data_IF_258338021907
#
_entry.id   IF_258338021907
#
_cell.length_a   1.000
_cell.length_b   1.000
_cell.length_c   1.000
_cell.angle_alpha   90.00
_cell.angle_beta   90.00
_cell.angle_gamma   90.00
#
_symmetry.space_group_name_H-M   'P 1'
#
loop_
_entity.id
_entity.type
_entity.pdbx_description
1 polymer ?
#
# COMPACT_ATOMS: atom_id res chain seq x y z
N UNK A 1 12.24 14.24 29.47
CA UNK A 1 11.08 14.66 30.57
C UNK A 1 9.99 13.97 29.41
N UNK A 2 8.68 12.93 30.42
CA UNK A 2 7.68 12.20 29.52
C UNK A 2 7.04 13.48 29.46
N UNK A 3 5.92 13.71 28.16
CA UNK A 3 4.94 14.39 28.25
C UNK A 3 3.77 13.76 29.84
N UNK A 4 3.27 15.08 30.33
CA UNK A 4 2.72 14.71 31.30
C UNK A 4 1.31 14.22 30.27
N UNK A 5 0.22 13.56 31.22
CA UNK A 5 -1.38 13.63 30.29
C UNK A 5 -2.26 14.41 30.68
N UNK A 6 -2.74 14.95 29.60
CA UNK A 6 -3.86 16.14 29.90
C UNK A 6 -5.39 15.23 29.21
N UNK A 7 -5.84 16.38 29.56
CA UNK A 7 -7.57 15.92 29.37
C UNK A 7 -7.93 16.20 27.64
N UNK A 8 -8.78 15.27 27.31
CA UNK A 8 -9.20 16.15 25.70
C UNK A 8 -9.74 17.56 25.96
N UNK A 9 -10.40 18.06 26.72
CA UNK A 9 -10.70 19.27 26.90
C UNK A 9 -9.51 20.23 26.85
N UNK A 10 -8.26 19.72 27.87
CA UNK A 10 -6.96 20.74 28.48
C UNK A 10 -6.70 20.14 26.47
N UNK A 11 -6.82 19.12 25.60
CA UNK A 11 -6.09 19.41 24.47
C UNK A 11 -6.68 19.90 23.68
N UNK A 12 -7.61 20.53 23.73
CA UNK A 12 -8.98 21.38 22.61
C UNK A 12 -7.82 23.33 23.26
N UNK A 13 -8.32 23.27 24.25
CA UNK A 13 -7.70 24.86 24.71
C UNK A 13 -6.49 24.51 24.42
N UNK A 14 -5.32 24.01 24.27
CA UNK A 14 -4.30 24.31 23.89
C UNK A 14 -3.61 24.39 22.76
N UNK A 15 -4.42 23.94 21.53
CA UNK A 15 -4.84 23.98 20.40
C UNK A 15 -5.12 24.96 19.84
N UNK A 16 -6.01 25.59 20.61
CA UNK A 16 -6.50 27.20 20.69
C UNK A 16 -5.86 28.70 21.25
N UNK A 17 -5.46 27.79 22.30
CA UNK A 17 -4.34 29.20 22.92
C UNK A 17 -3.00 28.89 22.50
N UNK A 18 -2.54 27.92 22.68
CA UNK A 18 -0.74 27.70 22.37
C UNK A 18 -0.31 27.39 20.97
N UNK A 19 -1.28 27.28 20.35
CA UNK A 19 -1.15 26.53 18.78
C UNK A 19 -2.13 27.54 17.83
N UNK A 20 -2.51 28.41 18.36
CA UNK A 20 -3.20 29.66 17.31
C UNK A 20 -4.82 28.78 16.68
N UNK A 21 -4.53 27.38 16.94
CA UNK A 21 -5.44 26.60 15.56
C UNK A 21 -7.12 27.05 15.75
N UNK A 22 -7.88 28.13 14.86
CA UNK A 22 -9.55 28.12 15.19
C UNK A 22 -10.23 26.57 14.85
N UNK A 23 -10.56 26.63 16.38
CA UNK A 23 -11.91 25.70 16.78
C UNK A 23 -13.14 26.73 16.98
N UNK A 24 -14.14 26.23 16.06
CA UNK A 24 -15.47 26.68 16.90
C UNK A 24 -16.18 26.49 17.40
N UNK A 25 -16.17 24.68 17.36
CA UNK A 25 -17.13 23.43 17.90
C UNK A 25 -16.11 23.23 18.50
N UNK A 26 -16.27 23.30 20.15
CA UNK A 26 -14.98 22.56 21.15
C UNK A 26 -15.75 21.26 20.99
N UNK A 27 -17.82 20.53 21.40
CA UNK A 27 -17.76 19.46 21.39
C UNK A 27 -17.39 18.42 20.54
N UNK A 28 -17.86 18.73 19.35
CA UNK A 28 -17.24 18.00 18.00
C UNK A 28 -15.49 17.74 17.98
N UNK A 29 -14.38 18.79 18.64
CA UNK A 29 -13.22 18.64 18.68
C UNK A 29 -13.05 17.99 19.58
N UNK A 30 -13.85 17.43 20.62
CA UNK A 30 -13.78 16.50 21.65
C UNK A 30 -13.70 15.32 21.24
N UNK A 31 -15.18 15.07 20.66
CA UNK A 31 -15.63 14.14 20.36
C UNK A 31 -14.31 13.10 19.20
N UNK A 32 -14.46 14.13 18.33
CA UNK A 32 -13.14 13.52 17.23
C UNK A 32 -12.16 12.98 17.77
N UNK A 33 -10.96 13.46 19.18
CA UNK A 33 -10.39 13.18 20.11
C UNK A 33 -10.20 12.28 20.63
N UNK A 34 -11.35 11.84 20.90
CA UNK A 34 -12.02 10.93 21.70
C UNK A 34 -12.19 9.37 20.35
N UNK A 35 -12.64 10.00 19.45
CA UNK A 35 -12.87 8.73 18.02
C UNK A 35 -11.44 8.61 17.64
N UNK A 36 -10.69 8.85 17.23
CA UNK A 36 -9.20 9.13 16.55
C UNK A 36 -7.98 9.38 17.50
N UNK A 37 -8.16 9.80 18.74
CA UNK A 37 -6.90 10.36 19.18
C UNK A 37 -6.15 11.55 18.79
N UNK A 38 -5.54 12.15 19.61
CA UNK A 38 -4.95 13.26 19.42
C UNK A 38 -3.43 12.80 19.35
N UNK A 39 -3.23 11.79 19.01
CA UNK A 39 -1.38 11.43 18.51
C UNK A 39 -2.04 10.79 16.83
N UNK A 40 -3.13 10.18 16.75
CA UNK A 40 -3.85 9.72 14.83
C UNK A 40 -3.73 11.30 14.30
N UNK A 41 -4.52 11.92 14.91
CA UNK A 41 -5.50 13.08 14.32
C UNK A 41 -4.60 14.57 14.24
N UNK A 42 -4.55 14.69 14.88
CA UNK A 42 -3.53 16.40 14.92
C UNK A 42 -1.55 15.99 14.83
N UNK A 43 -1.15 14.75 15.44
CA UNK A 43 0.26 14.35 15.28
C UNK A 43 0.12 13.47 13.87
N UNK A 44 -0.92 12.86 13.47
CA UNK A 44 -0.57 12.63 11.68
C UNK A 44 -0.60 13.87 11.17
N UNK A 45 -2.20 14.87 11.07
CA UNK A 45 -2.45 15.02 9.78
C UNK A 45 -2.17 16.75 10.17
N UNK A 46 -1.48 17.12 11.11
CA UNK A 46 -1.46 18.64 11.00
C UNK A 46 -0.31 19.14 10.27
N UNK A 47 0.83 18.87 9.18
CA UNK A 47 1.71 19.25 8.69
C UNK A 47 1.35 20.49 7.73
N UNK A 48 0.07 20.13 6.98
CA UNK A 48 0.24 21.09 5.50
C UNK A 48 -0.41 22.55 6.39
N UNK A 49 -0.93 22.42 7.34
CA UNK A 49 -1.46 23.23 8.37
C UNK A 49 -0.51 24.02 9.09
N UNK A 50 0.59 23.99 9.61
CA UNK A 50 1.87 24.39 9.78
C UNK A 50 2.93 25.26 9.71
N UNK A 51 2.93 26.20 9.85
CA UNK A 51 4.32 27.19 9.44
C UNK A 51 5.24 26.36 10.08
N UNK A 52 6.17 25.82 9.05
CA UNK A 52 7.61 25.66 9.47
C UNK A 52 8.38 26.28 10.82
N UNK A 53 8.21 27.57 10.40
CA UNK A 53 9.35 28.46 11.29
C UNK A 53 8.66 29.22 12.60
N UNK A 54 7.27 29.21 12.88
CA UNK A 54 6.90 29.42 13.91
C UNK A 54 6.17 28.10 14.66
N UNK A 55 6.16 27.08 13.87
CA UNK A 55 5.18 25.95 14.27
C UNK A 55 4.13 26.04 15.26
N UNK A 56 3.50 27.25 14.70
CA UNK A 56 2.13 27.09 14.70
C UNK A 56 1.36 26.98 13.66
N UNK A 57 0.00 26.86 13.96
CA UNK A 57 -0.75 26.58 12.59
C UNK A 57 -1.23 28.16 12.06
N UNK A 58 -0.81 27.89 10.50
CA UNK A 58 -0.99 29.44 9.74
C UNK A 58 -2.19 29.83 9.64
N UNK A 59 -2.37 30.99 9.61
CA UNK A 59 -4.15 31.68 9.88
C UNK A 59 -5.07 30.84 8.65
N UNK A 60 -6.38 31.00 9.10
CA UNK A 60 -7.32 30.43 8.79
C UNK A 60 -7.52 28.89 8.79
N UNK A 61 -6.04 28.02 9.67
CA UNK A 61 -6.33 26.64 10.10
C UNK A 61 -7.15 26.06 10.47
N UNK A 62 -8.56 25.57 10.66
CA UNK A 62 -9.16 25.18 11.33
C UNK A 62 -9.23 23.67 11.77
N UNK A 63 -9.76 23.45 12.61
CA UNK A 63 -10.01 21.63 13.37
C UNK A 63 -10.35 20.79 12.67
N UNK A 64 -11.53 21.83 11.90
CA UNK A 64 -12.44 20.75 10.80
C UNK A 64 -11.58 20.27 9.54
N UNK A 65 -10.60 21.16 8.93
CA UNK A 65 -9.56 20.89 7.73
C UNK A 65 -8.80 19.49 8.40
N UNK A 66 -8.65 19.58 9.25
CA UNK A 66 -7.53 18.35 9.59
C UNK A 66 -8.31 17.12 9.85
N UNK A 67 -9.65 17.08 10.84
CA UNK A 67 -10.65 15.92 10.54
C UNK A 67 -10.91 15.60 8.98
N UNK A 68 -11.36 17.01 8.11
CA UNK A 68 -11.47 16.73 6.76
C UNK A 68 -10.20 15.78 5.35
N UNK A 69 -8.86 16.25 6.16
CA UNK A 69 -7.96 15.63 5.64
C UNK A 69 -7.97 14.21 6.84
N UNK A 70 -8.03 13.87 7.83
CA UNK A 70 -7.63 12.68 7.92
C UNK A 70 -9.19 11.61 7.33
N UNK A 71 -10.26 12.71 6.85
CA UNK A 71 -11.70 11.39 6.68
C UNK A 71 -11.13 10.94 5.13
N UNK A 72 -10.52 11.75 4.52
CA UNK A 72 -10.05 11.72 2.79
C UNK A 72 -9.39 10.63 3.18
N UNK A 73 -7.92 10.88 3.55
CA UNK A 73 -7.10 9.83 3.95
C UNK A 73 -7.21 8.53 4.29
N UNK A 74 -8.48 8.50 5.01
CA UNK A 74 -9.27 6.86 5.30
C UNK A 74 -9.68 6.23 3.89
N UNK A 75 -10.70 6.91 3.80
CA UNK A 75 -11.15 6.45 2.30
C UNK A 75 -10.24 6.53 1.30
N UNK A 76 -9.19 6.97 1.12
CA UNK A 76 -7.93 6.41 0.23
C UNK A 76 -7.15 5.56 0.82
N UNK A 77 -7.06 5.08 2.07
CA UNK A 77 -6.74 4.06 2.59
C UNK A 77 -7.44 2.68 2.44
N UNK A 78 -8.82 2.48 2.31
CA UNK A 78 -9.80 1.84 1.96
C UNK A 78 -9.75 1.25 0.09
N UNK A 79 -9.63 2.34 -0.40
CA UNK A 79 -9.91 2.06 -1.90
C UNK A 79 -8.35 1.59 -2.05
N UNK A 80 -7.46 1.67 -1.62
CA UNK A 80 -6.15 1.42 -2.14
C UNK A 80 -5.74 0.36 -1.34
N UNK A 81 -6.41 -0.17 -0.21
CA UNK A 81 -6.43 -1.34 0.21
C UNK A 81 -7.23 -2.81 -0.25
N UNK A 82 -8.35 -2.63 -0.72
CA UNK A 82 -9.17 -2.88 -1.10
C UNK A 82 -8.42 -3.73 -2.83
N UNK A 83 -7.52 -2.75 -2.99
CA UNK A 83 -6.98 -2.76 -4.73
C UNK A 83 -5.84 -3.92 -4.37
N UNK A 84 -4.82 -3.27 -3.83
CA UNK A 84 -3.89 -3.89 -3.03
C UNK A 84 -3.99 -5.66 -2.91
N UNK A 85 -4.98 -5.67 -2.40
CA UNK A 85 -5.49 -7.50 -1.95
C UNK A 85 -5.85 -8.12 -3.20
N UNK A 86 -5.95 -6.94 -4.53
CA UNK A 86 -6.38 -7.94 -5.71
C UNK A 86 -5.40 -8.38 -6.33
N UNK A 87 -4.21 -7.61 -6.18
CA UNK A 87 -2.97 -7.71 -6.69
C UNK A 87 -2.55 -9.23 -5.98
N UNK A 88 -2.50 -8.51 -4.40
CA UNK A 88 -2.43 -10.24 -3.82
C UNK A 88 -2.77 -11.27 -3.56
N UNK A 89 -4.20 -11.45 -4.07
CA UNK A 89 -4.88 -12.66 -4.52
C UNK A 89 -3.77 -13.28 -5.91
N UNK A 90 -4.45 -12.35 -6.93
CA UNK A 90 -3.70 -12.55 -8.16
C UNK A 90 -2.37 -13.54 -8.32
N UNK A 91 -1.62 -13.21 -7.30
CA UNK A 91 -0.13 -12.90 -7.48
C UNK A 91 -0.03 -14.59 -6.52
N UNK A 92 -0.86 -14.65 -5.30
CA UNK A 92 -0.91 -15.97 -5.07
C UNK A 92 -1.61 -17.16 -5.82
N UNK A 93 -2.27 -16.84 -6.78
CA UNK A 93 -3.11 -17.97 -7.71
C UNK A 93 -1.99 -18.39 -8.73
N UNK A 94 -1.75 -16.82 -9.21
CA UNK A 94 -0.25 -17.03 -10.36
C UNK A 94 0.97 -18.07 -10.06
N UNK A 95 1.48 -17.19 -8.88
CA UNK A 95 2.47 -18.08 -8.18
C UNK A 95 2.16 -20.06 -7.83
N UNK A 96 1.14 -20.04 -7.39
CA UNK A 96 0.35 -21.60 -6.87
C UNK A 96 0.27 -22.41 -8.22
N UNK A 97 -0.31 -21.66 -9.29
CA UNK A 97 -0.74 -22.60 -10.29
C UNK A 97 0.70 -22.69 -11.09
N UNK A 98 1.44 -21.78 -11.24
CA UNK A 98 3.18 -22.11 -12.15
C UNK A 98 3.75 -23.03 -11.52
N UNK A 99 4.01 -23.03 -10.11
CA UNK A 99 4.74 -23.82 -9.31
C UNK A 99 3.94 -25.37 -9.43
N UNK A 100 2.29 -25.58 -8.99
CA UNK A 100 2.35 -26.42 -8.87
C UNK A 100 1.94 -27.59 -10.56
N UNK A 101 1.98 -26.76 -11.25
CA UNK A 101 1.72 -27.13 -13.00
C UNK A 101 3.34 -27.98 -13.57
N UNK A 102 4.31 -27.40 -12.43
CA UNK A 102 5.69 -27.94 -12.64
C UNK A 102 6.19 -28.48 -11.78
N UNK A 103 6.10 -28.79 -10.61
CA UNK A 103 6.43 -29.20 -9.51
C UNK A 103 5.19 -30.76 -9.41
N UNK A 104 4.36 -30.44 -9.07
CA UNK A 104 2.84 -30.94 -8.83
C UNK A 104 2.33 -30.32 -7.13
N UNK A 105 1.52 -31.10 -6.74
CA UNK A 105 0.96 -30.60 -5.75
C UNK A 105 0.93 -31.05 -4.26
N UNK A 106 2.06 -31.88 -4.09
CA UNK A 106 2.50 -32.81 -2.79
C UNK A 106 3.12 -31.00 -2.22
N UNK A 107 3.03 -31.50 -0.85
CA UNK A 107 4.08 -30.13 0.06
C UNK A 107 5.46 -30.56 -0.25
N UNK A 108 5.79 -31.26 -0.48
CA UNK A 108 7.07 -31.71 -0.23
C UNK A 108 8.34 -31.41 -1.31
N UNK A 109 7.15 -30.84 -2.15
CA UNK A 109 7.68 -30.11 -3.27
C UNK A 109 7.94 -28.78 -3.02
N UNK A 110 7.22 -27.88 -2.23
CA UNK A 110 7.66 -26.45 -2.23
C UNK A 110 8.58 -26.08 -0.45
N UNK A 111 8.53 -27.65 -0.08
CA UNK A 111 9.62 -27.61 0.79
C UNK A 111 11.06 -28.32 0.53
N UNK A 112 11.13 -28.17 -0.88
CA UNK A 112 12.37 -28.93 -1.36
C UNK A 112 13.19 -27.33 -2.07
N UNK A 113 14.13 -27.01 -1.07
CA UNK A 113 15.02 -26.18 -1.89
C UNK A 113 15.31 -26.14 -3.13
N UNK A 114 15.40 -26.86 -3.78
CA UNK A 114 15.80 -27.36 -5.32
C UNK A 114 14.58 -26.74 -6.23
N UNK A 115 13.57 -26.52 -5.71
CA UNK A 115 12.30 -25.85 -6.65
C UNK A 115 12.65 -24.24 -6.63
N UNK A 116 13.51 -24.21 -6.32
CA UNK A 116 13.78 -22.62 -6.15
C UNK A 116 14.82 -22.08 -6.79
N UNK A 117 15.14 -20.87 -7.31
CA UNK A 117 16.15 -20.27 -7.39
C UNK A 117 17.46 -20.37 -7.01
N UNK A 118 18.49 -20.58 -7.82
CA UNK A 118 20.28 -20.81 -7.19
C UNK A 118 20.81 -18.98 -7.73
N UNK A 119 20.48 -18.60 -6.82
CA UNK A 119 21.37 -17.12 -6.48
C UNK A 119 21.63 -16.73 -5.16
N UNK A 120 22.77 -16.95 -5.21
CA UNK A 120 23.78 -17.01 -3.91
C UNK A 120 22.76 -15.93 -2.90
N UNK A 121 22.88 -14.97 -2.81
CA UNK A 121 21.89 -13.81 -2.17
C UNK A 121 21.15 -13.86 -1.47
N UNK A 122 19.85 -15.09 -2.34
CA UNK A 122 18.74 -15.53 -2.17
C UNK A 122 18.53 -16.83 -0.89
N UNK A 123 20.01 -17.38 -1.21
CA UNK A 123 19.82 -18.89 -0.28
C UNK A 123 19.12 -18.60 1.20
N UNK A 124 19.62 -17.55 1.86
CA UNK A 124 18.77 -17.64 3.49
C UNK A 124 17.67 -17.32 3.71
N UNK A 125 17.12 -16.67 2.28
CA UNK A 125 15.99 -15.95 2.85
C UNK A 125 14.98 -17.55 1.78
N UNK A 126 15.74 -18.26 1.10
CA UNK A 126 15.03 -19.49 0.72
C UNK A 126 14.35 -20.21 1.76
N UNK A 127 15.52 -20.35 2.47
CA UNK A 127 15.60 -21.46 3.94
C UNK A 127 14.72 -21.08 4.61
N UNK A 128 14.72 -19.85 4.91
CA UNK A 128 13.76 -18.74 6.23
C UNK A 128 12.34 -18.97 5.34
N UNK A 129 11.85 -19.06 4.16
CA UNK A 129 10.47 -18.97 3.52
C UNK A 129 9.98 -20.91 3.68
N UNK A 130 11.18 -21.16 3.28
CA UNK A 130 10.46 -23.42 3.54
C UNK A 130 10.35 -23.92 4.71
N UNK A 131 11.26 -23.12 6.20
CA UNK A 131 11.14 -23.17 7.43
C UNK A 131 9.84 -22.78 7.69
N UNK A 132 9.10 -21.52 7.49
CA UNK A 132 7.63 -20.93 7.96
C UNK A 132 6.78 -21.74 7.07
N UNK A 133 7.04 -22.23 5.48
CA UNK A 133 6.11 -23.27 5.76
C UNK A 133 5.81 -24.44 5.65
N UNK A 134 6.75 -25.12 6.46
CA UNK A 134 7.29 -26.45 6.60
C UNK A 134 6.05 -26.34 8.27
N UNK A 135 6.55 -25.05 9.07
CA UNK A 135 5.75 -24.77 10.44
C UNK A 135 4.07 -24.47 10.13
N UNK A 136 4.11 -24.16 8.63
CA UNK A 136 2.78 -23.81 8.97
C UNK A 136 1.87 -24.95 8.35
N UNK A 137 2.63 -26.00 7.23
CA UNK A 137 1.94 -27.18 6.75
C UNK A 137 1.49 -28.21 8.25
N UNK A 138 2.79 -28.39 8.91
CA UNK A 138 2.71 -28.90 9.81
C UNK A 138 2.04 -29.12 11.24
N UNK A 139 2.73 -27.80 12.18
CA UNK A 139 2.48 -27.42 13.14
C UNK A 139 1.45 -26.47 13.24
N UNK A 140 0.70 -25.71 12.51
CA UNK A 140 0.38 -24.99 13.00
C UNK A 140 -1.46 -25.19 12.92
N UNK A 141 -2.22 -24.82 14.23
CA UNK A 141 -3.63 -25.20 14.65
C UNK A 141 -4.87 -23.85 14.24
N UNK A 142 -4.39 -23.14 13.72
CA UNK A 142 -5.18 -22.07 14.30
C UNK A 142 -6.12 -21.90 12.82
N UNK A 143 -5.44 -22.58 11.44
CA UNK A 143 -6.17 -22.05 10.40
C UNK A 143 -6.79 -23.81 9.94
N UNK A 144 -8.64 -23.63 10.54
CA UNK A 144 -9.12 -25.04 10.18
C UNK A 144 -8.93 -25.72 8.92
N UNK A 145 -9.08 -24.76 7.88
CA UNK A 145 -8.58 -25.42 6.60
C UNK A 145 -7.52 -26.03 6.11
N UNK A 146 -6.32 -25.76 7.32
CA UNK A 146 -5.06 -26.36 7.02
C UNK A 146 -5.08 -27.72 7.98
N UNK A 147 -5.89 -27.92 9.17
CA UNK A 147 -5.94 -28.89 9.71
C UNK A 147 -6.65 -29.87 9.23
N UNK A 148 -7.59 -29.29 8.54
CA UNK A 148 -8.76 -30.18 7.67
C UNK A 148 -8.22 -30.73 6.64
N UNK A 149 -7.07 -29.89 5.57
CA UNK A 149 -6.32 -30.63 4.62
C UNK A 149 -5.11 -31.88 5.27
N UNK A 150 -4.75 -31.47 6.17
CA UNK A 150 -3.77 -32.35 6.71
C UNK A 150 -4.15 -33.76 7.40
N UNK A 151 -5.30 -33.60 7.76
CA UNK A 151 -6.24 -34.75 8.75
C UNK A 151 -6.74 -35.89 7.45
N UNK A 152 -7.72 -35.56 6.52
CA UNK A 152 -8.31 -35.63 5.35
C UNK A 152 -7.36 -36.50 4.44
N UNK A 153 -6.38 -35.66 3.80
CA UNK A 153 -5.77 -35.33 2.90
C UNK A 153 -3.91 -36.10 3.03
N UNK A 154 -3.50 -35.83 4.02
CA UNK A 154 -2.20 -36.02 4.78
C UNK A 154 -1.20 -35.27 3.70
N UNK A 155 -1.38 -34.11 2.82
CA UNK A 155 -1.11 -32.87 2.35
C UNK A 155 -1.66 -31.64 2.11
N UNK A 156 -0.83 -30.63 2.13
CA UNK A 156 -1.23 -29.56 1.85
C UNK A 156 -0.65 -29.13 0.87
N UNK A 157 -1.73 -28.41 -0.11
CA UNK A 157 -1.25 -28.32 -1.71
C UNK A 157 -0.47 -26.60 -1.52
N UNK A 158 0.43 -26.20 -2.46
CA UNK A 158 0.51 -24.79 -2.25
C UNK A 158 -0.57 -23.54 -2.05
N UNK A 159 -1.24 -24.22 -3.32
CA UNK A 159 -2.51 -22.83 -3.20
C UNK A 159 -3.30 -22.79 -2.21
N UNK A 160 -3.34 -23.69 -1.20
CA UNK A 160 -4.00 -23.63 0.31
C UNK A 160 -3.11 -22.90 1.11
N UNK A 161 -1.98 -23.41 1.03
CA UNK A 161 -0.97 -22.50 2.15
C UNK A 161 -0.38 -21.44 1.95
N UNK A 162 -0.72 -20.94 0.53
CA UNK A 162 -0.59 -19.71 0.27
C UNK A 162 -1.68 -18.18 0.58
N UNK A 163 -2.62 -18.53 0.88
CA UNK A 163 -3.74 -18.17 1.89
C UNK A 163 -3.02 -17.75 3.37
N UNK A 164 -2.34 -17.74 4.17
CA UNK A 164 -1.24 -17.59 5.15
C UNK A 164 -0.27 -16.75 5.07
N UNK A 165 0.20 -16.73 3.73
CA UNK A 165 0.90 -15.74 3.46
C UNK A 165 0.39 -14.66 3.47
N UNK A 166 1.95 -13.85 4.60
CA UNK A 166 1.49 -11.97 3.94
C UNK A 166 2.04 -11.78 2.42
N UNK A 167 1.53 -10.54 2.49
CA UNK A 167 2.16 -9.92 0.92
C UNK A 167 3.41 -10.04 0.30
N UNK A 168 4.19 -9.72 1.89
CA UNK A 168 5.53 -9.37 1.77
C UNK A 168 6.58 -10.82 1.25
N UNK A 169 5.71 -12.03 2.15
CA UNK A 169 6.05 -13.61 1.64
C UNK A 169 6.20 -13.62 0.26
N UNK A 170 4.80 -13.49 0.17
CA UNK A 170 4.37 -13.48 -1.06
C UNK A 170 5.19 -12.89 -2.26
N UNK A 171 5.61 -11.71 -2.26
CA UNK A 171 6.78 -10.96 -2.86
C UNK A 171 7.84 -11.61 -2.62
N UNK A 172 8.30 -12.01 -1.42
CA UNK A 172 9.61 -12.90 -1.20
C UNK A 172 9.15 -14.37 -1.95
N UNK A 173 8.74 -15.11 -2.07
CA UNK A 173 8.57 -15.76 -2.51
C UNK A 173 8.89 -16.04 -4.32
N UNK A 174 7.76 -14.84 -4.84
CA UNK A 174 8.54 -14.94 -6.22
C UNK A 174 9.73 -14.49 -6.64
N UNK A 175 10.67 -13.58 -6.16
CA UNK A 175 12.04 -12.78 -6.10
C UNK A 175 12.66 -14.20 -6.21
N UNK A 176 12.48 -15.47 -5.10
CA UNK A 176 12.85 -16.71 -5.27
C UNK A 176 12.60 -17.70 -6.00
N UNK A 177 11.48 -17.71 -6.75
CA UNK A 177 11.28 -18.98 -8.30
C UNK A 177 12.66 -18.89 -8.87
N UNK A 178 12.39 -19.94 -9.75
CA UNK A 178 13.40 -20.20 -11.12
C UNK A 178 13.12 -19.01 -12.06
N UNK A 179 13.90 -18.46 -12.86
CA UNK A 179 13.80 -17.32 -13.73
C UNK A 179 12.53 -17.74 -15.02
N UNK A 180 12.24 -18.52 -15.36
CA UNK A 180 11.34 -19.60 -16.18
C UNK A 180 9.88 -18.91 -15.78
N UNK A 181 9.97 -19.88 -14.44
CA UNK A 181 8.77 -20.00 -13.63
C UNK A 181 7.89 -18.26 -13.52
N UNK A 182 9.13 -16.95 -12.96
CA UNK A 182 9.01 -16.12 -12.88
C UNK A 182 8.73 -14.90 -13.93
N UNK A 183 9.28 -15.20 -15.42
CA UNK A 183 8.51 -15.19 -16.62
C UNK A 183 6.98 -15.40 -16.64
N UNK A 184 6.63 -16.90 -16.92
CA UNK A 184 5.65 -17.47 -17.03
C UNK A 184 4.49 -16.66 -16.02
N UNK A 185 5.16 -16.50 -14.69
CA UNK A 185 4.20 -15.38 -13.86
C UNK A 185 3.78 -14.32 -14.44
N UNK A 186 4.97 -13.58 -14.73
CA UNK A 186 4.84 -11.97 -15.36
C UNK A 186 3.53 -12.35 -16.73
N UNK A 187 3.82 -13.20 -17.15
CA UNK A 187 3.18 -13.17 -18.53
C UNK A 187 1.32 -12.96 -18.10
N UNK A 188 1.23 -13.70 -16.95
CA UNK A 188 -0.27 -13.58 -16.19
C UNK A 188 -0.80 -11.62 -16.11
N UNK A 189 0.23 -10.86 -15.99
CA UNK A 189 0.39 -9.85 -15.56
C UNK A 189 0.34 -8.91 -17.09
N UNK A 190 0.26 -9.18 -18.08
CA UNK A 190 0.32 -8.63 -19.38
C UNK A 190 2.08 -8.39 -19.48
N UNK A 191 2.68 -9.52 -19.94
CA UNK A 191 4.46 -8.66 -19.83
C UNK A 191 4.50 -7.94 -19.09
N UNK A 192 4.73 -7.89 -17.88
CA UNK A 192 5.60 -6.67 -17.09
C UNK A 192 7.12 -8.16 -17.09
N UNK A 193 7.63 -6.83 -17.28
CA UNK A 193 9.25 -7.43 -17.04
C UNK A 193 9.99 -7.71 -15.49
N UNK A 194 10.16 -9.09 -15.24
CA UNK A 194 10.87 -10.12 -14.36
C UNK A 194 11.45 -8.63 -13.00
N UNK A 195 12.08 -7.78 -13.54
CA UNK A 195 12.84 -7.00 -12.23
C UNK A 195 11.85 -5.69 -12.04
N UNK A 196 10.72 -5.18 -13.06
CA UNK A 196 9.83 -4.47 -13.10
C UNK A 196 8.92 -5.46 -11.53
N UNK A 197 8.45 -6.46 -11.79
CA UNK A 197 7.50 -7.11 -10.91
C UNK A 197 7.95 -7.18 -9.87
N UNK A 198 9.16 -7.65 -9.41
CA UNK A 198 9.87 -7.69 -7.90
C UNK A 198 9.89 -6.08 -7.03
N UNK A 199 10.27 -5.29 -8.62
CA UNK A 199 9.99 -4.02 -7.62
C UNK A 199 9.11 -3.55 -7.26
N UNK A 200 7.45 -3.48 -8.23
CA UNK A 200 6.27 -3.54 -8.24
C UNK A 200 5.84 -3.61 -7.03
N UNK A 201 6.09 -5.02 -6.78
CA UNK A 201 5.29 -5.72 -5.33
C UNK A 201 6.46 -5.49 -4.06
N UNK A 202 7.13 -5.06 -4.24
CA UNK A 202 8.17 -4.75 -3.38
C UNK A 202 7.55 -3.35 -2.22
N UNK A 203 6.84 -2.12 -3.30
CA UNK A 203 6.55 -1.08 -3.16
C UNK A 203 5.41 -1.37 -2.94
N UNK A 204 4.12 -2.08 -3.57
CA UNK A 204 3.05 -2.29 -3.10
C UNK A 204 2.81 -3.06 -1.70
N UNK A 205 3.82 -3.92 -1.61
CA UNK A 205 3.91 -4.55 0.17
C UNK A 205 3.97 -3.53 1.07
N UNK A 206 4.79 -2.19 0.96
CA UNK A 206 5.20 -1.38 1.92
C UNK A 206 3.44 -0.54 2.01
N UNK A 207 3.16 -0.42 0.89
CA UNK A 207 1.51 0.63 0.79
C UNK A 207 0.50 -0.43 1.40
N UNK A 208 1.05 -1.68 1.62
CA UNK A 208 -0.33 -2.35 1.75
C UNK A 208 -0.31 -2.74 3.11
N UNK A 209 1.45 -2.44 3.89
CA UNK A 209 1.00 -2.43 5.41
C UNK A 209 0.66 -1.05 5.91
N UNK A 210 0.87 0.24 5.34
CA UNK A 210 0.18 1.56 5.69
C UNK A 210 -1.07 1.71 5.76
N UNK A 211 -1.79 1.09 4.72
CA UNK A 211 -2.75 0.99 4.47
C UNK A 211 -3.83 -0.09 6.06
N UNK A 212 -2.99 -1.02 5.88
CA UNK A 212 -3.43 -2.27 7.12
C UNK A 212 -3.31 -2.28 8.43
N UNK A 213 -2.60 -0.60 8.50
CA UNK A 213 -2.19 -0.27 10.06
C UNK A 213 -2.31 0.60 10.11
N UNK A 214 -3.57 1.39 9.25
CA UNK A 214 -4.40 2.79 9.60
C UNK A 214 -3.01 3.66 9.74
N UNK A 215 -2.10 3.98 9.74
CA UNK A 215 -1.13 4.95 9.24
C UNK A 215 -1.50 5.73 7.75
N UNK A 216 -0.78 7.14 7.94
CA UNK A 216 -1.19 8.01 7.20
C UNK A 216 -0.60 7.89 6.16
N UNK A 217 -1.47 7.22 4.77
CA UNK A 217 -1.01 7.20 3.43
C UNK A 217 -1.09 8.53 2.57
N UNK A 218 -2.08 9.60 2.74
CA UNK A 218 -1.69 10.44 1.52
C UNK A 218 -0.46 10.98 1.45
N UNK A 219 0.11 11.25 2.24
CA UNK A 219 2.07 11.61 1.83
C UNK A 219 2.81 11.00 2.39
N UNK A 220 2.77 9.37 2.20
CA UNK A 220 3.59 8.46 2.72
C UNK A 220 4.05 8.23 1.34
N UNK A 221 5.74 7.77 1.45
CA UNK A 221 6.69 7.58 0.67
C UNK A 221 7.61 6.07 1.01
N UNK A 222 7.64 5.22 0.07
CA UNK A 222 9.00 4.62 0.40
C UNK A 222 9.95 5.25 -0.51
N UNK A 223 10.84 4.20 0.28
CA UNK A 223 12.39 4.04 0.27
C UNK A 223 12.95 3.14 -1.19
N UNK A 224 11.99 2.79 -1.88
CA UNK A 224 11.92 1.96 -3.00
C UNK A 224 11.08 2.69 -4.11
N UNK A 225 12.23 2.62 -4.98
CA UNK A 225 11.55 3.20 -6.85
C UNK A 225 10.50 2.28 -7.37
N UNK A 226 9.70 2.61 -7.91
CA UNK A 226 9.73 1.67 -9.02
C UNK A 226 10.40 2.25 -10.66
N UNK A 227 10.31 1.06 -10.88
CA UNK A 227 10.93 1.69 -12.71
C UNK A 227 10.65 2.70 -12.89
N UNK A 228 11.11 3.13 -14.05
CA UNK A 228 10.93 4.46 -14.81
C UNK A 228 10.03 3.24 -15.91
N UNK A 229 8.51 4.06 -15.95
CA UNK A 229 7.89 3.50 -17.25
C UNK A 229 7.46 4.77 -18.32
N UNK A 230 6.72 3.83 -19.28
CA UNK A 230 5.98 4.50 -20.32
C UNK A 230 5.33 5.91 -19.90
N UNK A 231 4.41 5.23 -19.02
CA UNK A 231 3.41 6.17 -18.25
C UNK A 231 4.04 7.77 -17.80
N UNK A 232 5.01 7.48 -17.28
CA UNK A 232 5.92 8.74 -16.55
C UNK A 232 6.35 9.52 -17.76
N UNK A 233 6.72 9.13 -18.93
CA UNK A 233 7.10 10.17 -19.85
C UNK A 233 5.84 10.19 -20.86
N UNK A 234 4.74 9.78 -21.14
CA UNK A 234 3.26 10.06 -21.61
C UNK A 234 2.66 11.35 -20.84
N UNK A 235 2.67 11.42 -19.42
CA UNK A 235 2.16 12.19 -18.55
C UNK A 235 2.59 13.07 -18.51
N UNK A 236 4.03 13.34 -19.32
CA UNK A 236 4.84 14.84 -19.12
C UNK A 236 5.70 15.14 -18.06
N UNK A 237 5.78 14.04 -17.04
CA UNK A 237 5.91 14.14 -15.74
C UNK A 237 8.04 14.67 -15.72
N UNK A 238 8.10 15.71 -15.06
CA UNK A 238 9.58 16.34 -15.07
C UNK A 238 10.77 15.34 -14.29
N UNK A 239 11.80 15.63 -14.39
CA UNK A 239 12.73 15.17 -14.20
C UNK A 239 13.70 16.12 -13.48
N UNK A 240 13.60 15.48 -12.40
CA UNK A 240 15.28 16.12 -11.40
C UNK A 240 16.37 15.19 -11.95
N UNK A 241 17.02 15.89 -11.89
CA UNK A 241 18.41 15.35 -13.03
C UNK A 241 17.61 13.87 -13.33
N UNK A 242 18.69 12.56 -13.46
CA UNK A 242 17.73 11.21 -13.87
C UNK A 242 16.96 10.89 -14.09
N UNK A 243 15.77 11.22 -12.02
CA UNK A 243 14.77 10.79 -11.82
C UNK A 243 13.36 11.82 -11.85
N UNK A 244 12.84 11.06 -12.04
CA UNK A 244 10.98 11.49 -12.04
C UNK A 244 10.57 12.15 -10.93
N UNK A 245 9.99 13.08 -10.73
CA UNK A 245 9.58 13.85 -9.77
C UNK A 245 8.48 13.15 -8.67
N UNK A 246 7.58 12.68 -9.51
CA UNK A 246 6.66 12.12 -9.15
C UNK A 246 6.45 10.67 -9.70
N UNK A 247 5.65 9.91 -9.06
CA UNK A 247 5.32 8.12 -9.47
C UNK A 247 6.23 7.48 -9.76
N UNK A 248 7.21 7.60 -8.17
CA UNK A 248 8.67 7.07 -8.52
C UNK A 248 8.13 5.89 -7.05
N UNK A 249 8.36 6.66 -5.74
CA UNK A 249 7.75 6.35 -4.14
C UNK A 249 6.93 7.08 -3.44
N UNK A 250 5.78 7.48 -4.02
CA UNK A 250 4.55 8.37 -3.69
C UNK A 250 3.54 7.45 -3.85
N UNK A 251 2.86 8.01 -3.50
CA UNK A 251 1.00 6.97 -3.72
C UNK A 251 0.50 7.37 -5.52
N UNK A 252 1.05 8.15 -6.31
CA UNK A 252 0.70 7.85 -7.55
C UNK A 252 1.57 6.67 -8.24
N UNK A 253 2.77 6.79 -7.57
CA UNK A 253 3.88 5.17 -8.04
C UNK A 253 2.78 3.72 -8.29
N UNK A 254 2.25 3.86 -7.01
CA UNK A 254 0.83 2.55 -6.66
C UNK A 254 -0.13 2.89 -7.51
N UNK A 255 -0.94 3.98 -8.34
CA UNK A 255 -1.46 4.38 -9.23
C UNK A 255 -0.47 3.36 -11.00
N UNK A 256 0.48 3.90 -10.70
CA UNK A 256 1.46 3.42 -12.19
C UNK A 256 1.14 1.85 -11.94
N UNK A 257 1.56 1.37 -10.93
CA UNK A 257 1.71 -0.13 -10.86
C UNK A 257 0.36 -0.74 -11.11
N UNK A 258 -0.60 0.21 -10.47
CA UNK A 258 -1.80 -1.14 -10.29
C UNK A 258 -2.15 -0.65 -11.94
N UNK A 259 -2.12 0.30 -13.12
CA UNK A 259 -2.84 0.10 -14.40
C UNK A 259 -1.79 -0.91 -14.82
N UNK A 260 -0.84 -1.51 -14.56
CA UNK A 260 0.46 -2.67 -15.18
C UNK A 260 -0.17 -3.93 -14.37
N UNK A 261 -0.97 -3.99 -13.37
CA UNK A 261 -0.97 -5.07 -12.79
C UNK A 261 -2.27 -5.50 -12.79
N UNK A 262 -3.24 -4.75 -12.74
CA UNK A 262 -4.80 -4.84 -12.99
C UNK A 262 -5.11 -4.82 -14.15
N UNK A 263 -6.17 -5.93 -14.05
CA UNK A 263 -7.04 -6.19 -15.26
C UNK A 263 -7.51 -5.18 -16.04
N UNK A 264 -7.90 -4.21 -17.15
CA UNK A 264 -8.71 -2.87 -17.30
C UNK A 264 -9.72 -2.72 -16.71
N UNK A 265 -10.62 -3.19 -16.62
CA UNK A 265 -12.05 -3.20 -15.71
C UNK A 265 -11.58 -2.76 -14.08
N UNK A 266 -10.74 -3.91 -13.77
CA UNK A 266 -10.53 -3.58 -12.13
C UNK A 266 -9.64 -1.96 -12.08
N UNK A 267 -9.00 -1.80 -13.05
CA UNK A 267 -8.39 -0.18 -12.79
C UNK A 267 -9.42 0.88 -13.07
N UNK A 268 -10.14 0.65 -14.39
CA UNK A 268 -11.35 1.63 -14.41
C UNK A 268 -12.06 1.72 -13.30
N UNK A 269 -12.25 1.25 -12.94
CA UNK A 269 -13.37 0.62 -11.51
C UNK A 269 -12.52 1.44 -10.49
N UNK A 270 -11.36 1.34 -9.94
CA UNK A 270 -10.58 1.65 -8.95
C UNK A 270 -10.28 3.29 -9.61
N UNK A 271 -10.09 3.74 -10.63
CA UNK A 271 -9.84 5.26 -10.87
C UNK A 271 -11.26 6.05 -10.97
N UNK A 272 -12.46 5.41 -11.33
CA UNK A 272 -13.83 5.62 -10.65
C UNK A 272 -13.82 6.07 -9.16
N UNK A 273 -13.55 5.39 -8.75
CA UNK A 273 -13.66 5.35 -6.97
C UNK A 273 -12.82 6.44 -6.53
N UNK A 274 -11.39 7.02 -6.96
CA UNK A 274 -10.51 7.32 -6.95
C UNK A 274 -11.27 9.02 -6.86
N UNK A 275 -11.75 8.93 -8.10
CA UNK A 275 -12.22 10.33 -8.41
C UNK A 275 -13.26 11.05 -7.52
N UNK A 276 -14.25 10.08 -7.43
CA UNK A 276 -15.24 10.36 -5.93
C UNK A 276 -14.76 10.63 -4.97
N UNK A 277 -13.88 10.29 -4.09
CA UNK A 277 -13.27 10.74 -3.45
C UNK A 277 -12.51 12.09 -3.46
N UNK A 278 -12.34 12.46 -4.45
CA UNK A 278 -11.49 13.85 -4.69
C UNK A 278 -12.42 14.47 -4.96
N UNK A 279 -13.65 13.85 -6.04
CA UNK A 279 -15.25 15.27 -6.11
C UNK A 279 -15.80 15.62 -4.28
N UNK A 280 -15.42 14.41 -3.96
CA UNK A 280 -16.16 14.46 -2.50
C UNK A 280 -15.11 15.18 -1.40
N UNK A 281 -13.91 15.17 -1.83
CA UNK A 281 -12.74 16.29 -0.69
C UNK A 281 -13.09 17.88 -1.22
N UNK A 282 -13.19 17.96 -2.60
CA UNK A 282 -13.25 19.27 -3.26
C UNK A 282 -14.24 20.11 -2.61
N UNK A 283 -15.77 19.04 -2.21
CA UNK A 283 -16.83 19.82 -1.92
C UNK A 283 -17.34 20.21 -0.24
N UNK A 284 -15.75 19.38 0.51
CA UNK A 284 -16.21 19.87 1.63
C UNK A 284 -15.27 21.45 2.00
N UNK A 285 -14.80 22.04 0.47
CA UNK A 285 -14.45 23.49 1.34
C UNK A 285 -13.41 23.44 2.06
N UNK A 286 -12.64 22.56 2.75
CA UNK A 286 -11.41 22.80 3.18
C UNK A 286 -10.47 23.43 2.87
N UNK A 287 -9.93 24.31 3.36
CA UNK A 287 -8.32 25.19 3.18
C UNK A 287 -7.53 24.76 2.61
N UNK A 288 -6.85 23.46 2.76
CA UNK A 288 -5.83 22.57 1.81
C UNK A 288 -7.14 22.53 1.10
N UNK A 289 -6.46 22.63 0.22
CA UNK A 289 -7.46 22.26 -1.77
C UNK A 289 -6.79 21.12 -2.19
N UNK A 290 -7.52 20.10 -3.04
CA UNK A 290 -6.55 19.32 -3.64
C UNK A 290 -5.48 19.23 -4.55
N UNK A 291 -5.70 20.21 -5.16
CA UNK A 291 -4.28 20.60 -5.96
C UNK A 291 -3.10 20.29 -5.19
N UNK A 292 -3.22 21.12 -4.06
CA UNK A 292 -1.80 20.76 -2.64
C UNK A 292 -1.80 19.50 -2.20
N UNK A 293 -3.26 18.81 -2.08
CA UNK A 293 -2.64 17.04 -1.79
C UNK A 293 -2.20 16.44 -3.05
N UNK A 294 -2.37 17.11 -4.21
CA UNK A 294 -1.86 16.04 -5.32
C UNK A 294 -0.01 16.38 -5.08
N UNK A 295 0.59 17.44 -4.73
CA UNK A 295 1.66 17.98 -4.43
C UNK A 295 2.30 16.03 -3.47
N UNK A 296 1.66 16.28 -2.13
CA UNK A 296 1.89 15.46 -1.20
C UNK A 296 1.65 13.58 -1.47
N UNK A 297 0.63 13.71 -2.70
CA UNK A 297 0.45 12.13 -3.43
C UNK A 297 1.70 11.75 -4.38
N UNK A 298 2.27 12.45 -4.80
CA UNK A 298 2.94 12.66 -6.34
C UNK A 298 1.95 12.33 -7.74
N UNK A 299 0.82 13.13 -7.25
CA UNK A 299 -0.05 13.15 -8.49
C UNK A 299 0.38 14.47 -9.33
N UNK A 300 0.21 13.97 -10.74
CA UNK A 300 0.41 14.63 -12.03
C UNK A 300 -0.91 15.66 -12.15
N UNK A 301 -0.77 16.67 -12.02
CA UNK A 301 -2.37 17.73 -12.54
C UNK A 301 -3.07 16.61 -13.62
N UNK A 302 -2.84 16.52 -14.90
CA UNK A 302 -2.64 15.60 -15.52
C UNK A 302 -3.26 13.91 -15.87
N UNK A 303 -2.53 13.23 -14.20
CA UNK A 303 -3.19 12.40 -13.63
C UNK A 303 -4.42 11.40 -14.42
N UNK A 304 -5.72 11.56 -14.95
CA UNK A 304 -6.51 11.64 -15.51
C UNK A 304 -6.41 10.75 -16.51
N UNK A 305 -5.26 11.23 -17.42
CA UNK A 305 -4.83 10.89 -18.78
C UNK A 305 -4.25 9.35 -18.54
N UNK A 306 -3.66 8.76 -17.62
CA UNK A 306 -3.55 7.44 -17.57
C UNK A 306 -4.23 6.58 -18.51
N UNK A 307 -5.45 6.50 -18.59
CA UNK A 307 -6.29 5.62 -19.41
C UNK A 307 -6.20 5.93 -20.90
N UNK A 308 -5.88 6.81 -21.28
CA UNK A 308 -5.69 7.29 -22.39
C UNK A 308 -4.28 6.22 -23.41
N UNK A 309 -3.57 6.50 -22.56
CA UNK A 309 -2.00 5.51 -22.78
C UNK A 309 -1.81 3.81 -22.86
N UNK A 310 -1.39 3.43 -23.57
CA UNK A 310 -0.92 1.92 -23.57
C UNK A 310 0.04 1.88 -22.85
N UNK A 311 0.07 0.36 -22.43
CA UNK A 311 0.77 0.32 -20.93
C UNK A 311 2.46 0.18 -21.95
N UNK A 312 2.45 -0.29 -22.48
CA UNK A 312 3.57 -1.04 -23.62
C UNK A 312 3.72 -0.37 -25.14
#
# INVERSE_FOLDING_TARGET
MSKPFITYTAQVEKLKNEKNLVITDDDFAVESLQNISYYALIGGYKHPFIDIHTRKYINEACFEDIVALYEFDEELRGIFFKYLCRVERKMRSSISYHFCKKHGERQEEYLNSNNYGNIPKNKNGITKLIKMLDMMANKNKDHEYLVYQRNKYHNIPLWVIMNTLTFGQISKMFEFLPQNMQGAICQDFGNVKKNEMIKYLKVLTLYRNVCAHNERLFSYHTYIDIPDTLLHKKLGISKNGSKYIYGKNDLFSVVITFRYLLPKTNFLLFKKQLLHIFDRYEKQNSNLKLNDLFEYMGFPINWKEITKFRKI
#
